data_IF_173953905055
#
_entry.id   IF_173953905055
#
_cell.length_a   1.000
_cell.length_b   1.000
_cell.length_c   1.000
_cell.angle_alpha   90.00
_cell.angle_beta   90.00
_cell.angle_gamma   90.00
#
_symmetry.space_group_name_H-M   'P 1'
#
loop_
_entity.id
_entity.type
_entity.pdbx_description
1 polymer ?
#
# COMPACT_ATOMS: atom_id res chain seq x y z
N UNK A 1 -17.44 -6.88 9.85
CA UNK A 1 -16.92 -7.00 8.45
C UNK A 1 -15.22 -6.69 9.23
N UNK A 2 -14.72 -7.22 8.37
CA UNK A 2 -13.18 -6.45 8.48
C UNK A 2 -12.60 -5.11 8.31
N UNK A 3 -11.95 -4.36 9.00
CA UNK A 3 -11.71 -3.22 8.65
C UNK A 3 -11.50 -2.82 7.05
N UNK A 4 -10.62 -4.07 6.50
CA UNK A 4 -9.96 -4.03 5.26
C UNK A 4 -11.29 -3.91 4.44
N UNK A 5 -12.18 -4.74 4.61
CA UNK A 5 -13.86 -4.87 3.77
C UNK A 5 -14.26 -3.11 3.86
N UNK A 6 -14.26 -2.97 4.49
CA UNK A 6 -15.13 -1.82 4.86
C UNK A 6 -14.84 -0.64 3.91
N UNK A 7 -13.01 -0.30 4.15
CA UNK A 7 -11.80 0.33 3.39
C UNK A 7 -12.14 -0.18 2.00
N UNK A 8 -12.11 -0.95 1.40
CA UNK A 8 -12.45 -1.67 0.08
C UNK A 8 -13.69 -0.98 -0.43
N UNK A 9 -14.84 -1.51 0.40
CA UNK A 9 -16.64 -0.92 0.35
C UNK A 9 -16.54 0.95 0.04
N UNK A 10 -16.22 1.10 0.54
CA UNK A 10 -15.65 2.82 0.53
C UNK A 10 -15.17 3.39 -0.45
N UNK A 11 -13.94 2.64 -0.60
CA UNK A 11 -13.22 3.52 -2.21
C UNK A 11 -13.99 2.86 -3.28
N UNK A 12 -14.65 1.85 -3.19
CA UNK A 12 -15.49 1.30 -4.52
C UNK A 12 -16.90 2.07 -4.60
N UNK A 13 -17.46 2.63 -3.50
CA UNK A 13 -18.57 3.83 -3.76
C UNK A 13 -18.14 4.93 -3.94
N UNK A 14 -16.69 5.41 -3.58
CA UNK A 14 -16.65 6.77 -4.16
C UNK A 14 -15.86 6.74 -5.54
N UNK A 15 -15.68 5.25 -6.59
CA UNK A 15 -15.54 5.39 -7.86
C UNK A 15 -13.98 5.03 -8.17
N UNK A 16 -13.52 4.62 -7.03
CA UNK A 16 -11.76 4.15 -6.67
C UNK A 16 -12.22 3.06 -7.77
N UNK A 17 -10.81 2.29 -8.70
CA UNK A 17 -10.28 1.45 -9.59
C UNK A 17 -9.35 0.86 -8.33
N UNK A 18 -9.28 -0.68 -8.13
CA UNK A 18 -8.35 -0.98 -7.04
C UNK A 18 -7.61 -2.19 -8.02
N UNK A 19 -5.93 -2.01 -8.10
CA UNK A 19 -5.19 -2.35 -8.70
C UNK A 19 -4.22 -3.12 -7.67
N UNK A 20 -3.77 -4.32 -7.94
CA UNK A 20 -2.87 -4.57 -7.39
C UNK A 20 -1.30 -4.47 -8.32
N UNK A 21 -0.02 -4.24 -7.94
CA UNK A 21 1.07 -4.45 -8.75
C UNK A 21 1.60 -5.93 -9.00
N UNK A 22 2.41 -6.74 -10.20
CA UNK A 22 2.45 -7.46 -10.26
C UNK A 22 3.77 -8.36 -8.78
N UNK A 23 4.14 -7.13 -8.88
CA UNK A 23 5.69 -7.88 -7.58
C UNK A 23 4.87 -7.68 -6.35
N UNK A 24 3.88 -7.04 -5.94
CA UNK A 24 3.59 -7.18 -4.63
C UNK A 24 2.60 -8.33 -4.48
N UNK A 25 1.50 -9.25 -5.42
CA UNK A 25 0.71 -10.41 -5.76
C UNK A 25 2.01 -11.41 -5.50
N UNK A 26 3.20 -11.32 -6.37
CA UNK A 26 4.53 -12.34 -6.48
C UNK A 26 4.55 -12.59 -4.92
N UNK A 27 4.96 -11.52 -4.04
CA UNK A 27 5.45 -11.41 -2.61
C UNK A 27 4.45 -11.80 -1.61
N UNK A 28 2.94 -11.93 -1.62
CA UNK A 28 1.99 -12.38 -1.16
C UNK A 28 2.06 -13.51 -1.39
N UNK A 29 2.41 -14.10 -2.51
CA UNK A 29 2.62 -15.51 -3.04
C UNK A 29 3.67 -16.07 -2.33
N UNK A 30 4.75 -15.73 -2.42
CA UNK A 30 6.22 -15.96 -1.70
C UNK A 30 6.16 -15.78 -0.19
N UNK A 31 5.00 -15.09 1.01
CA UNK A 31 5.13 -15.31 2.05
C UNK A 31 4.37 -16.31 2.54
N UNK A 32 3.17 -16.71 1.77
CA UNK A 32 2.32 -17.93 2.15
C UNK A 32 2.93 -19.39 1.80
N UNK A 33 3.84 -19.05 1.34
CA UNK A 33 4.91 -20.04 0.64
C UNK A 33 6.07 -20.54 2.05
N UNK A 34 6.64 -19.28 1.81
CA UNK A 34 7.46 -19.49 3.32
C UNK A 34 6.89 -19.86 4.27
N UNK A 35 5.24 -19.39 4.48
CA UNK A 35 4.56 -19.91 5.89
C UNK A 35 4.30 -21.60 5.67
N UNK A 36 3.80 -22.12 4.32
CA UNK A 36 3.97 -23.33 3.68
C UNK A 36 4.58 -24.41 4.60
N UNK A 37 6.32 -23.66 4.11
CA UNK A 37 7.25 -24.22 4.10
C UNK A 37 8.22 -24.50 5.29
N UNK A 38 7.69 -24.08 6.33
CA UNK A 38 8.52 -23.57 7.52
C UNK A 38 7.85 -24.73 8.52
N UNK A 39 9.32 -25.17 8.67
CA UNK A 39 9.48 -26.06 10.23
C UNK A 39 9.08 -25.67 11.07
N UNK A 40 8.11 -26.22 12.34
CA UNK A 40 7.56 -25.49 13.52
C UNK A 40 8.29 -25.05 13.95
N UNK A 41 9.24 -24.88 13.80
CA UNK A 41 10.65 -24.69 15.09
C UNK A 41 11.54 -23.24 14.86
N UNK A 42 10.96 -23.03 13.38
CA UNK A 42 11.75 -21.78 13.14
C UNK A 42 11.55 -20.51 12.73
N UNK A 43 11.56 -19.05 13.68
CA UNK A 43 11.84 -17.97 13.58
C UNK A 43 9.88 -16.71 13.73
N UNK A 44 10.40 -15.94 14.79
CA UNK A 44 8.72 -15.39 15.50
C UNK A 44 8.42 -14.84 14.00
N UNK A 45 6.92 -14.94 13.98
CA UNK A 45 6.27 -14.46 12.81
C UNK A 45 5.91 -13.37 12.61
N UNK A 46 6.27 -12.50 11.12
CA UNK A 46 5.73 -11.74 11.33
C UNK A 46 4.24 -11.01 11.25
N UNK A 47 3.55 -10.31 11.57
CA UNK A 47 2.21 -9.92 11.80
C UNK A 47 1.54 -10.84 11.19
N UNK A 48 1.37 -10.38 9.64
CA UNK A 48 0.37 -11.13 8.24
C UNK A 48 0.44 -12.65 8.91
N UNK A 49 1.62 -13.19 9.18
CA UNK A 49 1.86 -14.86 9.68
C UNK A 49 1.23 -15.42 11.23
N UNK A 50 1.20 -14.26 12.22
CA UNK A 50 0.63 -14.55 13.41
C UNK A 50 -0.89 -14.99 13.35
N UNK A 51 -1.21 -14.20 12.25
CA UNK A 51 -2.92 -14.48 12.01
C UNK A 51 -2.71 -16.53 11.55
N UNK A 52 -2.61 -16.59 10.53
CA UNK A 52 -2.63 -17.71 10.01
C UNK A 52 -1.83 -18.79 10.89
N UNK A 53 -1.22 -18.30 11.95
CA UNK A 53 -0.30 -19.56 12.75
C UNK A 53 -2.17 -19.47 13.74
N UNK A 54 -2.58 -18.16 14.20
CA UNK A 54 -3.79 -18.29 15.30
C UNK A 54 -5.10 -18.87 14.62
N UNK A 55 -5.41 -19.24 13.26
CA UNK A 55 -5.78 -19.87 12.99
C UNK A 55 -5.75 -21.03 12.15
N UNK A 56 -4.56 -21.74 12.59
CA UNK A 56 -3.90 -23.33 12.74
C UNK A 56 -3.87 -23.65 10.85
N UNK A 57 -4.08 -23.03 10.14
CA UNK A 57 -3.83 -23.16 8.68
C UNK A 57 -3.21 -23.92 8.28
N UNK A 58 -4.16 -25.20 7.75
CA UNK A 58 -2.94 -26.44 7.02
C UNK A 58 -2.23 -25.98 5.65
N UNK A 59 -1.31 -26.89 5.62
CA UNK A 59 -0.21 -26.78 4.33
C UNK A 59 -1.16 -26.68 3.18
N UNK A 60 -2.52 -27.78 3.17
CA UNK A 60 -3.37 -27.93 2.17
C UNK A 60 -4.64 -26.62 1.72
N UNK A 61 -4.95 -25.88 2.74
CA UNK A 61 -5.21 -24.83 2.82
C UNK A 61 -5.09 -23.13 2.50
N UNK A 62 -3.06 -23.75 2.84
CA UNK A 62 -2.02 -22.65 2.21
C UNK A 62 -2.13 -22.93 1.20
N UNK A 63 -2.40 -23.99 0.20
CA UNK A 63 -1.78 -24.31 -1.29
C UNK A 63 -3.56 -23.72 -1.79
N UNK A 64 -4.63 -24.26 -1.21
CA UNK A 64 -5.55 -23.50 -1.85
C UNK A 64 -5.83 -21.90 -2.29
N UNK A 65 -5.41 -21.35 -0.72
CA UNK A 65 -5.59 -19.78 -0.58
C UNK A 65 -4.26 -18.86 -2.15
N UNK A 66 -3.21 -19.58 -2.47
CA UNK A 66 -2.11 -19.26 -2.87
C UNK A 66 -2.90 -19.63 -4.84
N UNK A 67 -3.53 -20.70 -4.76
CA UNK A 67 -4.24 -20.84 -6.06
C UNK A 67 -5.13 -20.35 -6.12
N UNK A 68 -6.24 -19.70 -5.49
CA UNK A 68 -7.54 -18.61 -5.48
C UNK A 68 -6.63 -17.41 -5.59
N UNK A 69 -5.63 -17.28 -4.92
CA UNK A 69 -5.43 -15.61 -4.85
C UNK A 69 -5.83 -15.02 -6.15
N UNK A 70 -5.90 -15.13 -6.99
CA UNK A 70 -6.31 -14.25 -8.49
C UNK A 70 -7.50 -14.12 -8.49
N UNK A 71 -8.38 -15.50 -8.06
CA UNK A 71 -10.10 -15.16 -8.06
C UNK A 71 -10.73 -14.25 -7.03
N UNK A 72 -9.95 -14.52 -5.82
CA UNK A 72 -10.12 -13.73 -4.32
C UNK A 72 -10.24 -12.12 -4.62
N UNK A 73 -9.27 -11.61 -5.34
CA UNK A 73 -8.89 -10.34 -5.74
C UNK A 73 -9.32 -9.85 -6.36
N UNK A 74 -10.12 -10.59 -7.89
CA UNK A 74 -11.31 -10.44 -8.62
C UNK A 74 -12.34 -10.37 -8.06
N UNK A 75 -12.96 -11.20 -6.77
CA UNK A 75 -14.27 -10.83 -6.10
C UNK A 75 -13.94 -9.54 -5.05
N UNK A 76 -12.86 -9.15 -4.80
CA UNK A 76 -12.64 -8.07 -3.51
C UNK A 76 -12.64 -6.75 -5.07
N UNK A 77 -12.68 -6.91 -6.26
CA UNK A 77 -12.49 -5.89 -7.70
C UNK A 77 -11.92 -5.61 -7.32
N UNK A 78 -10.57 -6.36 -7.07
CA UNK A 78 -9.11 -6.01 -7.33
C UNK A 78 -8.49 -6.64 -8.65
N UNK A 79 -8.21 -5.69 -9.51
CA UNK A 79 -7.60 -6.22 -10.67
C UNK A 79 -5.75 -6.07 -10.71
N UNK A 80 -5.29 -6.95 -10.99
CA UNK A 80 -3.67 -7.00 -11.64
C UNK A 80 -3.58 -5.91 -12.63
N UNK A 81 -2.22 -5.35 -12.01
CA UNK A 81 -1.87 -4.25 -13.40
C UNK A 81 -0.99 -5.23 -14.37
N UNK A 82 -1.19 -4.70 -15.57
CA UNK A 82 -0.49 -5.05 -16.70
C UNK A 82 0.62 -5.71 -16.59
N UNK A 83 1.31 -6.84 -16.36
CA UNK A 83 2.90 -6.61 -15.64
C UNK A 83 3.97 -6.44 -16.91
N UNK A 84 3.03 -6.64 -18.29
CA UNK A 84 4.84 -6.52 -19.02
C UNK A 84 4.62 -4.62 -19.32
N UNK A 85 3.34 -3.87 -19.28
CA UNK A 85 3.77 -2.71 -19.29
C UNK A 85 3.83 -2.03 -18.08
N UNK A 86 3.72 -2.44 -17.36
CA UNK A 86 4.39 -2.16 -15.66
C UNK A 86 5.99 -2.11 -15.54
N UNK A 87 6.36 -3.44 -16.23
CA UNK A 87 7.56 -3.63 -16.21
C UNK A 87 8.10 -2.81 -17.24
N UNK A 88 8.23 -2.25 -18.45
CA UNK A 88 8.62 -1.73 -19.50
C UNK A 88 8.90 0.04 -18.92
N UNK A 89 7.67 0.55 -18.64
CA UNK A 89 7.57 1.66 -17.66
C UNK A 89 8.77 2.19 -17.05
N UNK A 90 8.94 0.92 -15.63
CA UNK A 90 9.58 1.05 -14.70
C UNK A 90 11.48 0.55 -15.09
N UNK A 91 11.79 -0.48 -16.15
CA UNK A 91 12.78 -0.49 -16.93
C UNK A 91 13.10 0.70 -17.60
N UNK A 92 12.23 1.58 -18.10
CA UNK A 92 12.38 3.02 -18.70
C UNK A 92 12.89 3.75 -18.16
N UNK A 93 11.82 3.85 -16.97
CA UNK A 93 12.62 5.01 -16.06
C UNK A 93 13.62 4.80 -15.11
N UNK A 94 14.37 3.90 -14.92
CA UNK A 94 15.74 3.24 -14.38
C UNK A 94 16.65 3.98 -15.56
N UNK A 95 16.34 3.39 -16.72
CA UNK A 95 17.41 3.78 -17.48
C UNK A 95 17.80 5.67 -18.00
N UNK A 96 16.51 6.14 -17.73
CA UNK A 96 16.00 7.32 -18.52
C UNK A 96 15.42 8.17 -16.94
N UNK A 97 15.53 8.41 -16.06
CA UNK A 97 14.48 8.86 -15.17
C UNK A 97 13.56 10.37 -15.80
N UNK A 98 12.90 10.54 -15.29
CA UNK A 98 11.83 11.45 -15.85
C UNK A 98 11.99 12.75 -15.06
N UNK A 99 12.28 14.07 -15.21
CA UNK A 99 12.81 15.35 -14.75
C UNK A 99 12.32 15.50 -13.40
N UNK A 100 11.26 14.87 -12.97
CA UNK A 100 10.01 15.02 -12.19
C UNK A 100 10.29 13.63 -11.19
N UNK A 101 10.90 12.47 -10.67
CA UNK A 101 11.21 11.35 -10.45
C UNK A 101 12.96 11.48 -10.00
N UNK A 102 13.45 11.41 -9.02
CA UNK A 102 14.45 10.88 -8.28
C UNK A 102 14.69 9.80 -8.00
N UNK A 103 14.45 8.51 -8.72
CA UNK A 103 14.53 7.29 -8.21
C UNK A 103 15.64 6.71 -7.42
N UNK A 104 16.73 7.16 -7.96
CA UNK A 104 18.14 7.00 -6.72
C UNK A 104 17.86 7.30 -5.12
N UNK A 105 17.89 8.92 -5.56
CA UNK A 105 17.42 9.30 -3.68
C UNK A 105 16.35 9.07 -3.27
N UNK A 106 15.29 8.65 -3.64
CA UNK A 106 14.40 7.88 -3.21
C UNK A 106 14.79 6.72 -2.49
N UNK A 107 15.13 6.23 -3.34
CA UNK A 107 15.71 4.41 -2.88
C UNK A 107 16.86 4.93 -1.80
N UNK A 108 17.19 5.62 -1.86
CA UNK A 108 18.56 5.66 -0.97
C UNK A 108 18.37 6.23 0.76
N UNK A 109 17.63 7.27 0.61
CA UNK A 109 16.84 7.79 1.58
C UNK A 109 15.93 6.78 2.28
N UNK A 110 15.04 5.89 1.66
CA UNK A 110 14.33 5.07 2.36
C UNK A 110 15.15 3.59 2.93
N UNK A 111 16.42 3.55 2.22
CA UNK A 111 17.49 2.19 2.55
C UNK A 111 18.32 2.59 3.78
N UNK A 112 18.47 4.43 3.41
CA UNK A 112 18.88 4.48 5.14
C UNK A 112 18.32 4.98 6.51
N UNK A 113 16.86 4.98 5.80
CA UNK A 113 16.23 5.44 7.53
C UNK A 113 15.20 4.15 8.02
N UNK A 114 14.91 3.21 7.15
CA UNK A 114 14.16 1.94 7.32
C UNK A 114 15.40 0.71 7.46
N UNK A 115 15.76 0.29 8.38
CA UNK A 115 16.46 -0.44 9.13
C UNK A 115 16.19 -1.83 8.07
N UNK A 116 14.60 -2.56 7.95
CA UNK A 116 14.41 -3.49 7.27
C UNK A 116 14.73 -3.96 6.22
N UNK A 117 14.85 -2.98 5.59
CA UNK A 117 15.12 -2.93 4.23
C UNK A 117 16.69 -3.26 3.87
N UNK A 118 17.62 -2.81 4.65
CA UNK A 118 18.78 -3.98 4.76
C UNK A 118 19.38 -5.25 4.93
N UNK A 119 18.25 -5.84 4.91
CA UNK A 119 17.68 -7.14 4.80
C UNK A 119 17.30 -7.91 3.67
N UNK A 120 16.11 -7.20 2.59
CA UNK A 120 15.87 -7.28 1.79
C UNK A 120 15.74 -6.11 0.53
N UNK A 121 16.96 -6.31 -0.27
CA UNK A 121 17.03 -5.25 -1.49
C UNK A 121 15.96 -5.80 -2.46
N UNK A 122 15.26 -6.57 -2.96
CA UNK A 122 14.15 -6.85 -3.66
C UNK A 122 13.14 -5.87 -2.97
N UNK A 123 12.29 -6.35 -1.57
CA UNK A 123 11.23 -5.65 -0.71
C UNK A 123 11.66 -4.01 -1.08
N UNK A 124 12.81 -3.49 -0.76
CA UNK A 124 13.15 -2.12 -1.22
C UNK A 124 12.81 -1.63 -2.45
N UNK A 125 12.98 -2.23 -3.73
CA UNK A 125 12.89 -2.52 -5.00
C UNK A 125 11.35 -2.29 -5.76
N UNK A 126 10.80 -3.09 -4.94
CA UNK A 126 9.58 -3.31 -5.26
C UNK A 126 8.31 -2.03 -4.70
N UNK A 127 8.62 -1.59 -3.29
CA UNK A 127 8.56 -0.36 -2.82
C UNK A 127 8.25 0.90 -3.27
N UNK A 128 9.59 1.39 -4.03
CA UNK A 128 10.26 1.76 -4.84
C UNK A 128 9.98 1.92 -6.00
N UNK A 129 9.70 1.22 -6.83
CA UNK A 129 9.13 0.99 -8.16
C UNK A 129 7.70 1.18 -7.92
N UNK A 130 6.42 0.50 -7.05
CA UNK A 130 5.22 0.95 -7.11
C UNK A 130 5.43 2.79 -6.74
N UNK A 131 6.09 3.48 -5.78
CA UNK A 131 5.86 4.63 -5.90
C UNK A 131 6.39 5.39 -6.81
N UNK A 132 7.26 5.06 -7.67
CA UNK A 132 7.95 5.93 -8.94
C UNK A 132 7.11 5.33 -10.32
N UNK A 133 5.98 4.91 -10.45
CA UNK A 133 5.05 3.77 -10.87
C UNK A 133 4.01 4.98 -11.20
N UNK A 134 3.91 5.26 -9.52
CA UNK A 134 2.33 6.43 -9.28
C UNK A 134 2.89 7.80 -9.77
N UNK A 135 4.29 8.26 -9.36
CA UNK A 135 4.79 9.10 -9.84
C UNK A 135 4.43 9.67 -11.54
N UNK A 136 5.04 8.64 -12.22
CA UNK A 136 4.99 8.45 -13.58
C UNK A 136 3.96 8.74 -14.18
N UNK A 137 2.59 7.28 -13.15
CA UNK A 137 1.40 7.72 -13.67
C UNK A 137 0.71 8.70 -13.65
N UNK A 138 0.95 10.26 -12.89
CA UNK A 138 0.87 11.64 -12.67
C UNK A 138 1.44 12.24 -13.43
N UNK A 139 2.27 12.17 -13.90
CA UNK A 139 3.15 12.87 -15.30
C UNK A 139 3.51 14.22 -14.77
N UNK A 140 3.37 14.13 -13.37
CA UNK A 140 4.32 15.53 -12.51
C UNK A 140 2.92 16.06 -12.34
N UNK A 141 2.41 15.75 -12.73
CA UNK A 141 0.53 16.63 -11.91
C UNK A 141 0.45 16.68 -10.45
N UNK A 142 -0.02 17.96 -9.82
CA UNK A 142 -0.03 18.19 -8.56
C UNK A 142 -1.82 18.05 -8.54
N UNK A 143 -2.23 17.46 -7.54
CA UNK A 143 -3.37 17.00 -7.25
C UNK A 143 -3.44 18.08 -5.58
N UNK A 144 -5.00 19.25 -5.21
CA UNK A 144 -5.32 19.57 -4.40
C UNK A 144 -5.98 18.26 -3.69
N UNK A 145 -6.63 17.70 -3.94
CA UNK A 145 -7.47 17.08 -3.17
C UNK A 145 -7.59 15.39 -3.20
N UNK A 146 -7.82 14.39 -2.61
CA UNK A 146 -7.46 12.97 -2.98
C UNK A 146 -8.26 12.84 -4.08
N UNK A 147 -9.73 13.20 -4.38
CA UNK A 147 -10.33 12.95 -5.09
C UNK A 147 -10.15 13.07 -6.57
N UNK A 148 -9.14 13.96 -6.52
CA UNK A 148 -9.05 14.54 -8.10
C UNK A 148 -7.97 13.88 -8.55
N UNK A 149 -6.73 13.05 -7.77
CA UNK A 149 -6.29 12.56 -7.71
C UNK A 149 -6.02 11.12 -8.90
N UNK A 150 -5.12 10.84 -10.01
CA UNK A 150 -5.48 9.92 -11.10
C UNK A 150 -5.05 8.58 -10.56
N UNK A 151 -4.05 8.91 -9.51
CA UNK A 151 -3.33 7.54 -8.72
C UNK A 151 -2.67 7.42 -7.55
N UNK A 152 -2.94 6.53 -6.86
CA UNK A 152 -2.39 6.66 -5.24
C UNK A 152 -1.99 5.35 -4.64
N UNK A 153 -0.14 4.96 -4.45
CA UNK A 153 -0.21 4.09 -3.77
C UNK A 153 -0.20 3.80 -2.59
N UNK A 154 -1.33 3.04 -1.67
CA UNK A 154 -1.73 2.75 -0.75
C UNK A 154 -0.72 1.41 -0.25
N UNK A 155 -0.96 1.28 0.91
CA UNK A 155 -0.13 0.35 1.81
C UNK A 155 -0.16 0.39 3.31
N UNK A 156 0.26 -0.58 3.71
CA UNK A 156 0.69 -0.70 5.23
C UNK A 156 1.52 -0.37 6.30
N UNK A 157 2.27 0.10 5.10
CA UNK A 157 4.10 0.32 5.50
C UNK A 157 4.00 1.54 6.46
N UNK A 158 3.44 1.80 7.16
CA UNK A 158 3.63 3.64 8.04
C UNK A 158 5.06 4.15 8.03
N UNK A 159 5.98 3.35 8.06
CA UNK A 159 7.67 3.98 7.84
C UNK A 159 7.76 4.11 6.36
N UNK A 160 8.14 3.51 5.49
CA UNK A 160 7.70 3.88 4.14
C UNK A 160 7.10 5.22 3.38
N UNK A 161 5.64 5.10 4.01
CA UNK A 161 4.60 6.00 4.01
C UNK A 161 5.45 7.33 4.48
N UNK A 162 5.91 7.34 6.08
CA UNK A 162 6.75 8.34 6.33
C UNK A 162 7.77 8.98 5.85
N UNK A 163 8.76 8.14 5.67
CA UNK A 163 10.12 8.36 4.72
C UNK A 163 9.88 9.21 3.30
N UNK A 164 9.14 8.53 2.55
CA UNK A 164 8.78 8.87 0.92
C UNK A 164 7.95 10.16 0.91
N UNK A 165 7.49 10.65 1.84
CA UNK A 165 6.64 11.59 2.36
C UNK A 165 7.69 12.61 2.71
N UNK A 166 8.81 12.62 3.35
CA UNK A 166 9.36 13.42 3.55
C UNK A 166 10.50 13.89 2.85
N UNK A 167 10.99 12.73 2.11
CA UNK A 167 12.04 12.85 0.69
C UNK A 167 10.84 13.74 -0.55
N UNK A 168 10.03 13.36 -0.55
CA UNK A 168 8.97 14.42 -1.57
C UNK A 168 8.38 15.44 -1.65
N UNK A 169 8.77 15.77 -0.02
CA UNK A 169 8.24 16.98 0.11
C UNK A 169 9.60 17.97 0.24
N UNK A 170 10.53 17.51 0.18
CA UNK A 170 11.91 18.55 -0.02
C UNK A 170 12.35 18.49 -1.10
N UNK A 171 11.81 17.52 -2.51
CA UNK A 171 12.19 17.35 -3.64
C UNK A 171 11.72 18.25 -4.63
N UNK A 172 12.15 19.04 -5.58
CA UNK A 172 11.45 20.20 -6.34
C UNK A 172 9.77 20.02 -6.67
N UNK A 173 9.44 18.67 -6.65
CA UNK A 173 8.06 18.43 -6.85
C UNK A 173 7.55 18.47 -5.32
N UNK A 174 7.01 19.92 -5.09
CA UNK A 174 6.33 19.90 -3.72
C UNK A 174 4.70 19.56 -4.03
N UNK A 175 4.36 17.84 -3.90
CA UNK A 175 3.09 17.90 -4.14
C UNK A 175 1.98 17.32 -2.84
N UNK A 176 0.82 18.34 -3.39
CA UNK A 176 0.30 18.67 -2.20
C UNK A 176 -0.21 17.38 -1.21
N UNK A 177 -1.11 16.22 -2.70
CA UNK A 177 -0.87 15.17 -2.04
C UNK A 177 -0.12 14.13 -2.31
N UNK A 178 -0.02 13.49 -1.58
CA UNK A 178 1.38 12.50 -2.00
C UNK A 178 0.62 11.34 -2.87
N UNK A 179 1.81 10.54 -3.50
CA UNK A 179 1.56 9.60 -4.68
C UNK A 179 1.51 8.06 -3.58
N UNK A 180 1.66 8.41 -2.29
CA UNK A 180 2.05 6.96 -1.37
C UNK A 180 1.00 7.55 0.14
N UNK A 181 0.58 6.60 0.61
CA UNK A 181 -0.95 7.11 1.59
C UNK A 181 -0.76 5.46 2.46
N UNK A 182 -1.28 5.75 4.00
CA UNK A 182 -1.09 4.68 4.30
C UNK A 182 -2.86 4.84 4.26
N UNK A 183 -2.87 3.06 5.00
CA UNK A 183 -4.72 2.65 5.31
C UNK A 183 -5.05 3.32 6.04
N UNK A 184 -4.35 3.28 7.31
CA UNK A 184 -5.10 4.02 8.19
C UNK A 184 -5.64 5.67 7.93
N UNK A 185 -4.06 6.59 7.60
CA UNK A 185 -4.61 7.73 6.90
C UNK A 185 -5.64 8.20 5.70
N UNK A 186 -5.58 6.94 5.11
CA UNK A 186 -6.70 7.00 3.68
C UNK A 186 -8.37 6.69 4.51
N UNK A 187 -8.39 5.68 5.20
CA UNK A 187 -9.56 5.83 5.71
C UNK A 187 -10.22 6.86 6.82
N UNK A 188 -9.02 7.57 7.54
CA UNK A 188 -9.81 8.51 8.18
C UNK A 188 -10.44 9.66 7.51
N UNK A 189 -9.75 10.20 6.23
CA UNK A 189 -9.62 10.79 5.14
C UNK A 189 -11.36 10.67 4.84
N UNK A 190 -11.72 9.27 4.28
CA UNK A 190 -12.96 8.73 3.78
C UNK A 190 -13.53 8.67 4.71
N UNK A 191 -13.54 8.22 6.12
CA UNK A 191 -14.32 8.31 7.11
C UNK A 191 -14.85 9.82 7.23
N UNK A 192 -14.26 10.77 7.51
CA UNK A 192 -14.91 12.27 7.58
C UNK A 192 -15.38 12.99 6.42
N UNK A 193 -15.28 12.49 5.07
CA UNK A 193 -16.21 12.61 4.27
C UNK A 193 -17.45 12.28 4.12
N UNK A 194 -17.06 10.94 4.58
CA UNK A 194 -19.02 10.07 4.37
C UNK A 194 -19.51 10.56 5.42
N UNK A 195 -19.13 11.07 6.68
CA UNK A 195 -19.67 11.76 7.71
C UNK A 195 -19.79 13.20 7.39
N UNK A 196 -19.47 13.94 6.58
CA UNK A 196 -19.66 15.41 6.43
C UNK A 196 -21.03 15.13 5.02
N UNK A 197 -20.96 14.24 4.24
CA UNK A 197 -21.82 13.77 3.23
C UNK A 197 -23.02 13.35 4.03
N UNK A 198 -22.99 12.67 4.94
CA UNK A 198 -24.84 11.65 5.96
C UNK A 198 -24.87 12.89 6.79
N UNK A 199 -25.60 13.59 6.84
CA UNK A 199 -26.07 14.30 8.03
C UNK A 199 -26.82 14.17 9.49
N UNK A 200 -26.42 12.34 9.39
CA UNK A 200 -26.87 11.78 10.37
C UNK A 200 -25.77 11.50 11.69
N UNK A 201 -24.55 11.80 10.94
CA UNK A 201 -23.33 11.29 12.03
C UNK A 201 -23.03 12.63 12.92
N UNK A 202 -23.37 12.13 14.59
CA UNK A 202 -23.34 13.81 15.06
C UNK A 202 -21.46 13.89 14.88
N UNK A 203 -20.81 15.36 15.33
CA UNK A 203 -19.48 15.86 14.76
C UNK A 203 -18.52 15.37 15.61
N UNK A 204 -19.31 15.40 17.04
CA UNK A 204 -18.58 14.78 18.09
C UNK A 204 -17.98 13.54 18.01
N UNK A 205 -18.80 12.31 17.81
CA UNK A 205 -18.34 11.25 17.32
C UNK A 205 -17.35 10.85 15.84
N UNK A 206 -17.11 11.91 15.28
CA UNK A 206 -15.74 12.09 14.00
C UNK A 206 -14.57 12.39 14.71
N UNK A 207 -14.88 13.31 15.63
CA UNK A 207 -13.91 13.86 15.94
C UNK A 207 -12.83 13.11 17.47
N UNK A 208 -13.74 12.45 18.09
CA UNK A 208 -13.21 11.17 19.01
C UNK A 208 -13.10 9.94 18.26
N UNK A 209 -13.85 9.39 17.13
CA UNK A 209 -12.87 8.30 16.57
C UNK A 209 -11.38 8.73 15.58
N UNK A 210 -11.77 9.90 15.37
CA UNK A 210 -10.47 10.63 14.69
C UNK A 210 -9.45 10.79 15.91
N UNK A 211 -9.65 11.04 16.70
CA UNK A 211 -8.39 11.65 17.49
C UNK A 211 -8.06 9.93 18.56
N UNK A 212 -8.85 9.25 18.58
CA UNK A 212 -8.69 7.52 19.07
C UNK A 212 -7.99 6.78 17.85
N UNK A 213 -8.18 6.99 16.58
CA UNK A 213 -7.13 6.49 15.72
C UNK A 213 -5.51 7.48 15.23
N UNK A 214 -5.43 8.34 15.94
CA UNK A 214 -4.46 9.10 16.09
C UNK A 214 -3.57 8.89 17.42
N UNK A 215 -4.12 8.87 18.33
CA UNK A 215 -3.28 8.47 19.68
C UNK A 215 -2.80 6.98 19.50
N UNK A 216 -1.14 7.31 19.51
CA UNK A 216 -0.76 5.91 19.66
C UNK A 216 -0.54 5.51 21.11
N UNK A 217 -1.44 4.22 21.26
CA UNK A 217 -1.39 3.44 22.64
C UNK A 217 0.24 3.43 23.04
N UNK A 218 0.23 3.80 24.03
CA UNK A 218 1.09 3.94 25.03
C UNK A 218 1.35 2.64 25.73
#
# INVERSE_FOLDING_TARGET
KKAADTLLDMLRENGASLFIFPQHKDEIIDILRNFRDRDAYDAKPSQPLERLEAEQFTTIEIDQEIQSLTSSLKSLGIAEAPRESYLDEIGSLKKNPAAYINYSGLSDHVLKNIPRYSRSNQMLQNDIDAISYIILQRDGMRYETIESCQSIFLTTNYSLVREANQFLRYSAYKMQISPIISDIDLTSILWIKYAMQNNNIPRLWLISAANAAVSPTA
#
